data_IF_083916313532
#
_entry.id   IF_083916313532
#
_cell.length_a   1.000
_cell.length_b   1.000
_cell.length_c   1.000
_cell.angle_alpha   90.00
_cell.angle_beta   90.00
_cell.angle_gamma   90.00
#
_symmetry.space_group_name_H-M   'P 1'
#
loop_
_entity.id
_entity.type
_entity.pdbx_description
1 polymer ?
#
# COMPACT_ATOMS: atom_id res chain seq x y z
N UNK A 1 3.28 5.22 12.52
CA UNK A 1 1.72 5.05 12.11
C UNK A 1 1.11 3.40 13.31
N UNK A 2 1.67 2.65 13.23
CA UNK A 2 1.41 1.26 14.67
C UNK A 2 1.68 1.91 15.25
N UNK A 3 2.52 2.83 16.41
CA UNK A 3 2.64 3.48 17.05
C UNK A 3 1.22 4.29 17.85
N UNK A 4 0.68 5.09 17.06
CA UNK A 4 -0.23 5.37 17.12
C UNK A 4 -1.64 4.71 17.49
N UNK A 5 -1.96 3.53 16.69
CA UNK A 5 -2.57 2.53 17.27
C UNK A 5 -2.46 1.95 18.54
N UNK A 6 -1.75 2.32 18.85
CA UNK A 6 -1.48 2.00 20.82
C UNK A 6 -0.92 3.03 21.86
N UNK A 7 -1.24 4.13 21.45
CA UNK A 7 -0.92 5.00 21.68
C UNK A 7 -2.52 5.77 21.96
N UNK A 8 -2.88 5.74 21.02
CA UNK A 8 -4.35 6.66 20.34
C UNK A 8 -4.10 7.93 19.83
N UNK A 9 -5.34 8.44 18.83
CA UNK A 9 -5.06 9.52 17.72
C UNK A 9 -4.77 10.57 18.27
N UNK A 10 -3.47 10.60 17.85
CA UNK A 10 -2.49 12.15 17.17
C UNK A 10 -3.36 12.98 16.00
N UNK A 11 -3.46 13.89 16.17
CA UNK A 11 -3.68 14.74 15.00
C UNK A 11 -2.35 15.04 14.60
N UNK A 12 -1.34 13.84 14.14
CA UNK A 12 -0.09 14.32 13.91
C UNK A 12 0.60 15.14 12.66
N UNK A 13 0.43 16.75 12.67
CA UNK A 13 1.32 17.36 11.63
C UNK A 13 2.34 16.18 10.59
N UNK A 14 2.51 15.11 11.12
CA UNK A 14 3.35 14.51 10.13
C UNK A 14 2.19 13.77 9.29
N UNK A 15 1.38 12.70 9.92
CA UNK A 15 0.34 12.19 8.60
C UNK A 15 -0.01 13.30 7.57
N UNK A 16 -0.35 14.71 8.16
CA UNK A 16 -0.78 15.20 7.09
C UNK A 16 0.14 15.78 5.89
N UNK A 17 1.44 15.95 6.04
CA UNK A 17 2.68 16.31 5.81
C UNK A 17 2.95 14.92 4.71
N UNK A 18 2.86 13.89 5.45
CA UNK A 18 2.85 12.77 4.78
C UNK A 18 2.06 12.58 3.22
N UNK A 19 0.72 12.66 3.86
CA UNK A 19 -0.34 12.35 2.83
C UNK A 19 -0.50 13.53 1.82
N UNK A 20 -0.10 15.29 1.95
CA UNK A 20 0.03 15.28 0.67
C UNK A 20 1.28 15.52 -0.21
N UNK A 21 2.19 15.29 0.42
CA UNK A 21 3.64 14.88 -0.58
C UNK A 21 3.07 13.41 -1.33
N UNK A 22 2.48 12.56 -0.26
CA UNK A 22 1.57 11.16 -1.38
C UNK A 22 0.94 11.85 -2.47
N UNK A 23 0.20 12.78 -2.47
CA UNK A 23 -1.22 13.16 -3.39
C UNK A 23 -0.66 13.74 -4.02
N UNK A 24 0.58 14.96 -4.43
CA UNK A 24 1.85 15.40 -5.20
C UNK A 24 2.18 14.58 -5.59
N UNK A 25 2.99 13.55 -5.72
CA UNK A 25 3.37 12.60 -6.01
C UNK A 25 2.98 11.93 -7.03
N UNK A 26 1.89 11.35 -6.85
CA UNK A 26 0.72 10.84 -7.25
C UNK A 26 0.33 11.88 -8.66
N UNK A 27 0.04 12.96 -8.81
CA UNK A 27 -0.05 13.97 -9.54
C UNK A 27 0.67 14.34 -10.66
N UNK A 28 2.21 14.27 -10.01
CA UNK A 28 3.23 14.78 -11.30
C UNK A 28 3.48 12.84 -11.81
N UNK A 29 3.26 11.86 -11.01
CA UNK A 29 3.43 10.15 -11.97
C UNK A 29 1.92 10.08 -13.08
N UNK A 30 0.74 10.85 -12.52
CA UNK A 30 -0.27 11.04 -13.42
C UNK A 30 -0.05 12.24 -14.80
N UNK A 31 0.36 13.01 -14.54
CA UNK A 31 1.30 13.85 -15.40
C UNK A 31 2.06 13.44 -16.23
N UNK A 32 3.32 12.65 -15.50
CA UNK A 32 4.35 12.10 -16.89
C UNK A 32 3.50 10.81 -17.44
N UNK A 33 2.90 10.05 -17.18
CA UNK A 33 2.16 8.87 -17.81
C UNK A 33 0.82 8.99 -18.97
N UNK A 34 0.55 10.58 -18.33
CA UNK A 34 -0.11 11.56 -19.71
C UNK A 34 0.98 11.74 -21.24
N UNK A 35 1.76 12.47 -20.40
CA UNK A 35 3.20 12.74 -21.93
C UNK A 35 2.96 11.52 -22.28
N UNK A 36 3.78 10.55 -21.59
CA UNK A 36 4.37 9.27 -22.13
C UNK A 36 3.53 8.75 -23.33
N UNK A 37 1.80 8.85 -23.16
CA UNK A 37 1.15 8.41 -23.58
C UNK A 37 0.77 8.98 -24.95
N UNK A 38 1.72 10.41 -24.82
CA UNK A 38 0.97 11.37 -26.26
C UNK A 38 2.34 11.62 -27.00
N UNK A 39 3.19 11.25 -26.34
CA UNK A 39 4.52 10.80 -27.47
C UNK A 39 4.62 10.27 -28.77
N UNK A 40 5.56 10.91 -29.95
CA UNK A 40 5.33 10.27 -31.37
C UNK A 40 5.78 9.18 -30.98
N UNK A 41 4.56 7.90 -31.50
CA UNK A 41 4.44 6.73 -31.43
C UNK A 41 5.20 5.87 -30.23
N UNK A 42 4.29 5.77 -29.54
CA UNK A 42 4.68 5.45 -27.79
C UNK A 42 4.34 4.32 -28.10
N UNK A 43 5.33 3.29 -26.92
CA UNK A 43 5.20 1.86 -26.76
C UNK A 43 4.13 1.53 -25.90
N UNK A 44 2.98 0.41 -26.81
CA UNK A 44 1.80 0.39 -26.48
C UNK A 44 1.75 -0.54 -24.61
N UNK A 45 2.74 -0.78 -25.04
CA UNK A 45 3.03 -1.71 -23.96
C UNK A 45 3.62 -1.25 -22.50
N UNK A 46 4.41 -0.21 -22.75
CA UNK A 46 5.12 0.32 -21.60
C UNK A 46 4.14 1.52 -21.40
N UNK A 47 3.00 2.20 -22.11
CA UNK A 47 2.33 3.00 -21.54
C UNK A 47 0.98 2.20 -21.01
N UNK A 48 0.86 1.07 -21.47
CA UNK A 48 0.05 0.00 -20.65
C UNK A 48 0.31 0.00 -18.78
N UNK A 49 1.76 -0.51 -19.18
CA UNK A 49 2.20 -0.88 -17.90
C UNK A 49 2.36 0.53 -16.73
N UNK A 50 2.25 1.60 -17.38
CA UNK A 50 2.46 2.91 -16.80
C UNK A 50 1.22 3.01 -16.18
N UNK A 51 -0.20 2.75 -17.14
CA UNK A 51 -1.42 3.34 -16.44
C UNK A 51 -1.34 2.21 -15.55
N UNK A 52 -1.12 1.05 -15.33
CA UNK A 52 -1.37 -0.18 -14.72
C UNK A 52 -0.95 0.49 -13.29
N UNK A 53 0.42 0.58 -13.37
CA UNK A 53 1.34 1.23 -11.92
C UNK A 53 0.36 2.62 -11.68
N UNK A 54 0.31 3.20 -12.29
CA UNK A 54 -0.91 4.37 -11.54
C UNK A 54 -2.28 4.01 -10.88
N UNK A 55 -2.87 2.81 -11.40
CA UNK A 55 -3.84 2.60 -10.86
C UNK A 55 -3.52 1.66 -9.17
N UNK A 56 -2.58 1.11 -9.46
CA UNK A 56 -1.93 0.09 -7.88
C UNK A 56 -1.78 1.25 -7.00
N UNK A 57 -0.48 2.13 -7.57
CA UNK A 57 -0.05 2.75 -7.16
C UNK A 57 -1.21 3.84 -5.85
N UNK A 58 -2.24 4.21 -6.95
CA UNK A 58 -3.65 4.93 -6.39
C UNK A 58 -3.89 4.13 -4.82
N UNK A 59 -4.25 2.75 -5.33
CA UNK A 59 -5.11 1.82 -4.39
C UNK A 59 -4.43 1.98 -3.26
N UNK A 60 -3.01 1.52 -2.91
CA UNK A 60 -2.28 1.34 -2.18
C UNK A 60 -2.09 2.48 -1.39
N UNK A 61 -1.60 4.15 -1.50
CA UNK A 61 -2.13 5.11 -1.30
C UNK A 61 -3.40 5.65 -0.19
N UNK A 62 -4.35 5.02 -1.39
CA UNK A 62 -5.78 4.82 -0.62
C UNK A 62 -6.60 3.88 0.65
N UNK A 63 -5.76 2.67 0.41
CA UNK A 63 -6.04 1.93 1.85
C UNK A 63 -4.98 2.35 2.98
N UNK A 64 -3.63 2.85 2.30
CA UNK A 64 -3.03 3.70 3.50
C UNK A 64 -3.66 4.42 4.67
N UNK A 65 -4.44 5.73 3.35
CA UNK A 65 -5.25 6.71 3.83
C UNK A 65 -6.22 6.49 4.73
N UNK A 66 -6.82 5.20 4.57
CA UNK A 66 -7.77 4.10 5.18
C UNK A 66 -7.38 3.99 6.73
N UNK A 67 -6.39 3.32 6.86
CA UNK A 67 -6.02 3.10 7.76
C UNK A 67 -6.29 4.34 8.51
N UNK A 68 -5.04 5.21 8.07
CA UNK A 68 -4.24 6.54 8.77
C UNK A 68 -5.75 7.27 9.46
N UNK A 69 -6.82 6.85 8.63
CA UNK A 69 -7.96 7.86 8.91
C UNK A 69 -8.72 7.25 10.52
N UNK A 70 -8.32 5.66 10.63
CA UNK A 70 -9.40 5.14 11.35
C UNK A 70 -8.35 4.52 12.32
N UNK A 71 -7.57 5.36 12.63
CA UNK A 71 -6.38 5.14 13.82
C UNK A 71 -7.00 5.30 15.04
N UNK A 72 -8.06 4.12 15.64
CA UNK A 72 -8.63 3.77 16.94
C UNK A 72 -7.51 3.04 17.59
N UNK A 73 -7.62 3.53 18.91
CA UNK A 73 -7.10 2.34 19.72
C UNK A 73 -7.11 0.89 19.29
N UNK A 74 -6.13 0.10 19.15
CA UNK A 74 -5.92 -1.44 18.54
C UNK A 74 -5.35 -2.12 19.68
N UNK A 75 -5.83 -2.63 20.36
CA UNK A 75 -5.54 -3.62 21.91
C UNK A 75 -5.13 -4.56 21.78
N UNK A 76 -5.81 -5.71 20.21
CA UNK A 76 -5.48 -7.07 19.96
C UNK A 76 -4.07 -6.73 19.69
N UNK A 77 -2.99 -7.77 20.55
CA UNK A 77 -2.06 -7.79 20.17
C UNK A 77 -1.64 -8.80 18.58
N UNK A 78 -2.52 -9.75 18.38
CA UNK A 78 -2.30 -10.51 17.19
C UNK A 78 -2.48 -9.41 16.14
N UNK A 79 -3.10 -8.47 16.02
CA UNK A 79 -3.78 -7.35 14.82
C UNK A 79 -2.63 -6.37 14.70
N UNK A 80 -2.39 -6.01 16.26
CA UNK A 80 -0.58 -4.95 16.32
C UNK A 80 0.44 -6.21 15.83
N UNK A 81 0.44 -7.02 16.12
CA UNK A 81 1.62 -7.91 15.38
C UNK A 81 1.43 -7.79 13.83
N UNK A 82 0.68 -7.80 13.52
CA UNK A 82 -0.14 -8.31 12.07
C UNK A 82 0.42 -6.71 11.18
N UNK A 83 0.03 -5.73 12.13
CA UNK A 83 0.12 -4.06 11.53
C UNK A 83 1.51 -3.91 11.29
N UNK A 84 2.59 -4.61 12.45
CA UNK A 84 3.93 -4.09 12.41
C UNK A 84 4.71 -4.78 11.02
N UNK A 85 4.09 -6.08 10.74
CA UNK A 85 4.79 -6.81 10.04
C UNK A 85 4.42 -6.28 8.82
N UNK A 86 2.94 -6.07 8.14
CA UNK A 86 3.22 -4.74 7.18
C UNK A 86 3.66 -4.06 7.14
N UNK A 87 3.94 -2.93 8.25
CA UNK A 87 4.98 -2.08 8.25
C UNK A 87 5.85 -1.99 7.54
N UNK A 88 6.80 -3.36 8.29
CA UNK A 88 7.94 -3.49 8.00
C UNK A 88 8.62 -4.37 6.37
N UNK A 89 7.35 -5.00 5.61
CA UNK A 89 7.46 -5.75 4.87
C UNK A 89 6.88 -4.77 3.51
N UNK A 90 6.25 -3.13 3.94
CA UNK A 90 6.20 -2.66 3.24
C UNK A 90 7.58 -1.51 2.42
N UNK A 91 7.52 -1.45 3.81
CA UNK A 91 9.30 -0.62 4.15
C UNK A 91 10.46 -1.43 3.51
N UNK A 92 10.46 -2.65 3.42
CA UNK A 92 11.55 -3.78 3.17
C UNK A 92 11.75 -3.17 1.52
N UNK A 93 9.94 -3.57 1.00
CA UNK A 93 10.66 -3.81 -0.49
C UNK A 93 10.19 -2.58 -1.57
N UNK A 94 9.36 -1.52 -0.73
CA UNK A 94 9.53 -0.02 -0.96
C UNK A 94 10.95 0.69 -1.09
N UNK A 95 11.20 0.63 0.11
CA UNK A 95 11.68 1.43 0.50
C UNK A 95 13.46 0.80 0.06
N UNK A 96 13.49 -0.28 0.89
CA UNK A 96 14.82 -0.96 0.65
C UNK A 96 14.88 -1.96 -0.38
N UNK A 97 13.81 -1.99 -1.35
CA UNK A 97 14.47 -2.89 -2.63
C UNK A 97 14.03 -3.98 -2.19
N UNK A 98 14.41 -4.75 -1.34
CA UNK A 98 14.35 -6.32 -0.67
C UNK A 98 12.98 -6.78 -1.40
N UNK A 99 13.62 -8.44 -1.72
CA UNK A 99 13.26 -8.98 -2.62
C UNK A 99 11.53 -9.54 -1.25
N UNK A 100 10.57 -9.59 -2.22
CA UNK A 100 8.98 -10.07 -1.31
C UNK A 100 9.07 -11.21 -1.60
N UNK A 101 8.57 -11.81 -0.22
CA UNK A 101 8.39 -12.97 0.12
C UNK A 101 7.28 -13.80 -0.38
N UNK A 102 6.55 -13.86 -1.18
CA UNK A 102 4.79 -14.19 -1.85
C UNK A 102 4.30 -15.10 -0.60
N UNK A 103 5.55 -16.20 -0.53
CA UNK A 103 4.57 -17.51 0.72
C UNK A 103 4.50 -16.88 2.10
N UNK A 104 5.41 -15.48 2.44
CA UNK A 104 4.68 -15.12 3.72
C UNK A 104 3.34 -14.25 3.68
N UNK A 105 2.80 -13.73 2.13
CA UNK A 105 1.97 -12.39 2.13
C UNK A 105 0.97 -13.58 2.13
N UNK A 106 0.98 -14.97 1.62
CA UNK A 106 0.23 -16.51 1.47
C UNK A 106 -0.92 -16.21 2.58
N UNK A 107 0.49 -16.66 3.95
CA UNK A 107 0.26 -16.91 4.89
C UNK A 107 -0.58 -15.98 5.72
N UNK A 108 0.08 -14.82 5.51
CA UNK A 108 -0.35 -13.62 6.06
C UNK A 108 -2.02 -12.98 5.89
N UNK A 109 -2.23 -13.01 4.87
CA UNK A 109 -3.62 -13.15 4.18
C UNK A 109 -4.80 -14.19 4.55
N UNK A 110 -4.26 -15.46 5.06
CA UNK A 110 -4.60 -16.49 5.76
C UNK A 110 -5.24 -15.99 6.94
N UNK A 111 -4.00 -15.92 7.68
CA UNK A 111 -4.23 -15.09 9.40
C UNK A 111 -5.37 -13.97 8.90
N UNK A 112 -5.38 -13.35 7.99
CA UNK A 112 -6.24 -11.71 8.17
C UNK A 112 -7.65 -12.61 8.10
N UNK A 113 -7.82 -13.37 7.25
CA UNK A 113 -9.29 -14.07 6.91
C UNK A 113 -9.47 -14.46 8.10
N UNK A 114 -8.85 -15.79 8.72
CA UNK A 114 -9.42 -16.16 9.98
C UNK A 114 -9.38 -15.15 11.21
N UNK A 115 -8.90 -14.20 11.80
CA UNK A 115 -9.00 -13.34 12.01
C UNK A 115 -10.30 -12.36 11.88
N UNK A 116 -11.10 -12.17 10.94
CA UNK A 116 -12.24 -11.43 10.51
C UNK A 116 -13.34 -12.20 10.34
N UNK A 117 -12.89 -13.57 10.62
CA UNK A 117 -14.08 -14.22 10.99
C UNK A 117 -14.92 -14.84 12.52
N UNK A 118 -13.57 -14.01 13.48
CA UNK A 118 -13.82 -14.40 15.18
C UNK A 118 -14.95 -13.44 15.16
N UNK A 119 -15.51 -13.73 16.74
CA UNK A 119 -17.12 -13.89 16.47
C UNK A 119 -16.06 -12.41 17.32
N UNK A 120 -17.70 -11.09 17.59
CA UNK A 120 -17.22 -10.04 18.31
C UNK A 120 -16.26 -8.74 17.69
N UNK A 121 -15.79 -9.36 16.61
CA UNK A 121 -14.65 -8.15 15.66
C UNK A 121 -15.40 -7.05 16.05
N UNK A 122 -14.98 -5.58 15.89
CA UNK A 122 -15.58 -4.51 15.90
C UNK A 122 -15.73 -4.47 14.33
N UNK A 123 -16.35 -2.99 13.80
CA UNK A 123 -16.05 -2.79 12.48
C UNK A 123 -15.19 -2.12 12.26
N UNK A 124 -14.36 -1.36 13.38
CA UNK A 124 -13.41 -0.83 13.29
C UNK A 124 -12.20 -1.68 12.85
N UNK A 125 -12.11 -3.00 13.24
CA UNK A 125 -10.99 -4.28 13.48
C UNK A 125 -11.21 -4.65 11.90
N UNK A 126 -12.43 -4.78 11.61
CA UNK A 126 -12.46 -5.64 10.27
C UNK A 126 -12.22 -4.49 9.46
N UNK A 127 -12.66 -3.15 9.32
CA UNK A 127 -11.89 -1.92 8.43
C UNK A 127 -10.43 -2.01 8.70
N UNK A 128 -9.92 -2.57 9.22
CA UNK A 128 -8.20 -2.44 9.89
C UNK A 128 -7.46 -3.71 8.75
N UNK A 129 -8.12 -4.70 9.19
CA UNK A 129 -7.67 -6.28 8.52
C UNK A 129 -8.03 -6.25 7.33
N UNK A 130 -9.07 -5.16 6.23
CA UNK A 130 -9.52 -5.70 5.30
C UNK A 130 -8.52 -4.35 4.36
N UNK A 131 -8.37 -3.19 5.25
CA UNK A 131 -7.34 -2.53 4.08
C UNK A 131 -6.18 -3.12 4.46
N UNK A 132 -5.40 -3.57 5.50
CA UNK A 132 -4.27 -4.97 5.04
C UNK A 132 -4.68 -5.76 4.38
N UNK A 133 -5.27 -6.55 3.99
CA UNK A 133 -5.85 -7.42 3.15
C UNK A 133 -5.73 -6.76 1.64
N UNK A 134 -6.50 -6.08 1.30
CA UNK A 134 -6.12 -5.13 0.57
C UNK A 134 -4.17 -4.98 -0.74
N UNK A 135 -3.54 -4.36 0.53
CA UNK A 135 -2.20 -3.71 0.83
C UNK A 135 -1.77 -5.36 0.34
N UNK A 136 -1.40 -6.15 0.76
CA UNK A 136 -0.95 -7.50 0.86
C UNK A 136 -1.29 -8.17 -0.52
N UNK A 137 -2.87 -8.05 -0.91
CA UNK A 137 -3.34 -8.75 -2.18
C UNK A 137 -2.23 -8.20 -3.94
N UNK A 138 -2.14 -6.90 -3.49
CA UNK A 138 -2.05 -5.63 -4.51
C UNK A 138 -0.67 -5.77 -4.93
N UNK A 139 -0.07 -5.28 -3.72
CA UNK A 139 1.59 -5.41 -3.58
C UNK A 139 2.39 -5.71 -4.59
N UNK A 140 2.54 -7.37 -4.91
CA UNK A 140 2.98 -8.25 -5.54
C UNK A 140 2.84 -7.53 -7.39
N UNK A 141 1.75 -7.19 -7.91
CA UNK A 141 1.68 -6.61 -9.09
C UNK A 141 2.16 -5.11 -8.80
N UNK A 142 1.91 -4.56 -7.82
CA UNK A 142 2.64 -3.07 -8.32
C UNK A 142 4.15 -3.07 -8.39
N UNK A 143 4.99 -3.91 -7.11
CA UNK A 143 6.30 -4.22 -7.66
C UNK A 143 6.46 -4.71 -9.02
N UNK A 144 5.84 -6.00 -9.14
CA UNK A 144 6.14 -6.03 -10.88
C UNK A 144 5.86 -5.17 -11.85
N UNK A 145 4.95 -4.55 -11.81
CA UNK A 145 4.94 -2.92 -12.94
C UNK A 145 6.29 -1.89 -12.41
N UNK A 146 6.26 -1.92 -11.08
CA UNK A 146 7.72 -1.20 -10.74
C UNK A 146 8.69 -1.32 -11.82
N UNK A 147 9.48 -2.72 -11.44
CA UNK A 147 10.75 -3.15 -12.38
C UNK A 147 10.36 -3.23 -13.77
N UNK A 148 9.14 -3.57 -14.30
CA UNK A 148 8.74 -3.20 -15.60
C UNK A 148 9.52 -2.06 -16.16
N UNK A 149 8.77 -0.76 -15.51
CA UNK A 149 8.96 0.78 -15.99
C UNK A 149 10.42 0.73 -16.00
N UNK A 150 11.11 0.16 -15.03
CA UNK A 150 12.68 0.94 -14.28
C UNK A 150 13.35 -0.17 -15.29
N UNK A 151 13.46 -1.12 -16.17
CA UNK A 151 13.81 -2.01 -16.90
C UNK A 151 13.91 -1.43 -18.25
N UNK A 152 12.66 -0.86 -18.46
CA UNK A 152 12.26 -0.25 -19.86
C UNK A 152 12.80 1.38 -20.07
N UNK A 153 13.40 1.67 -18.83
CA UNK A 153 13.91 3.23 -19.09
C UNK A 153 15.15 3.38 -19.44
N UNK A 154 15.87 1.82 -18.93
CA UNK A 154 17.11 1.60 -19.08
C UNK A 154 18.01 1.20 -20.63
N UNK A 155 16.99 1.23 -21.70
CA UNK A 155 16.92 0.78 -22.91
C UNK A 155 17.47 2.24 -23.75
#
# INVERSE_FOLDING_TARGET
MVEQYQNGKDNSIAYRTARRLAHNAQIDLSSMISSLSTEPNPDPQLVKSAFRYLVYSHSQLSYIAALGSHREQVTDAQILVLMRWCQQTLTGVLLQQQPLATYDIDHKLAEIQRLSTQENQSAHLLLVLKQISLLLETLPELLKLRHELLGAEIK
#
